data_IF_042282913372
#
_entry.id   IF_042282913372
#
_cell.length_a   1.000
_cell.length_b   1.000
_cell.length_c   1.000
_cell.angle_alpha   90.00
_cell.angle_beta   90.00
_cell.angle_gamma   90.00
#
_symmetry.space_group_name_H-M   'P 1'
#
loop_
_entity.id
_entity.type
_entity.pdbx_description
1 polymer ?
#
# COMPACT_ATOMS: atom_id res chain seq x y z
N UNK A 1 45.08 -35.19 -36.22
CA UNK A 1 43.01 -34.71 -36.40
C UNK A 1 42.52 -34.77 -34.71
N UNK A 2 43.18 -33.60 -33.82
CA UNK A 2 41.86 -33.48 -32.65
C UNK A 2 41.40 -32.06 -32.93
N UNK A 3 40.14 -31.53 -33.71
CA UNK A 3 39.41 -30.43 -33.44
C UNK A 3 38.18 -30.83 -31.76
N UNK A 4 39.19 -30.01 -30.72
CA UNK A 4 38.11 -30.21 -29.20
C UNK A 4 37.40 -29.71 -29.39
N UNK A 5 35.87 -29.60 -29.85
CA UNK A 5 34.57 -28.71 -30.13
C UNK A 5 34.33 -28.46 -28.23
N UNK A 6 34.82 -27.09 -27.71
CA UNK A 6 34.31 -26.90 -26.61
C UNK A 6 32.78 -26.07 -26.95
N UNK A 7 32.25 -27.26 -26.52
CA UNK A 7 30.43 -26.69 -26.72
C UNK A 7 30.70 -25.72 -25.20
N UNK A 8 30.86 -24.19 -25.53
CA UNK A 8 30.19 -23.39 -24.60
C UNK A 8 28.53 -22.77 -24.13
N UNK A 9 28.04 -23.69 -23.30
CA UNK A 9 26.87 -23.54 -22.63
C UNK A 9 26.59 -22.15 -22.56
N UNK A 10 25.47 -21.36 -23.48
CA UNK A 10 25.23 -19.98 -22.59
C UNK A 10 24.01 -20.86 -21.73
N UNK A 11 24.51 -20.86 -20.80
CA UNK A 11 23.78 -20.60 -19.47
C UNK A 11 23.30 -18.60 -19.43
N UNK A 12 22.11 -18.52 -20.07
CA UNK A 12 21.06 -17.35 -20.32
C UNK A 12 20.86 -17.40 -18.23
N UNK A 13 21.70 -16.81 -17.44
CA UNK A 13 20.96 -16.32 -16.05
C UNK A 13 19.78 -15.61 -15.81
N UNK A 14 18.64 -15.88 -16.29
CA UNK A 14 17.94 -14.72 -15.84
C UNK A 14 17.80 -13.81 -14.60
N UNK A 15 18.21 -12.75 -14.37
CA UNK A 15 18.69 -12.15 -13.81
C UNK A 15 17.35 -11.64 -13.21
N UNK A 16 16.77 -11.74 -11.63
CA UNK A 16 15.30 -10.36 -11.56
C UNK A 16 15.80 -9.44 -11.65
N UNK A 17 15.10 -8.49 -12.14
CA UNK A 17 15.45 -7.12 -12.61
C UNK A 17 15.29 -6.53 -11.36
N UNK A 18 16.19 -6.14 -10.76
CA UNK A 18 16.26 -5.34 -9.48
C UNK A 18 15.51 -3.82 -9.73
N UNK A 19 14.22 -3.67 -8.81
CA UNK A 19 13.48 -2.72 -9.10
C UNK A 19 14.39 -1.30 -8.78
N UNK A 20 14.40 -0.81 -9.99
CA UNK A 20 15.39 0.65 -10.01
C UNK A 20 15.00 1.87 -8.89
N UNK A 21 15.79 2.02 -7.75
CA UNK A 21 15.38 2.39 -6.65
C UNK A 21 15.45 3.78 -6.80
N UNK A 22 13.90 4.24 -6.89
CA UNK A 22 13.29 5.59 -7.20
C UNK A 22 13.99 6.56 -6.33
N UNK A 23 14.77 8.22 -6.27
CA UNK A 23 15.23 8.49 -5.20
C UNK A 23 14.50 9.00 -4.08
N UNK A 24 15.22 8.82 -3.29
CA UNK A 24 14.46 8.58 -1.75
C UNK A 24 13.91 9.79 -1.67
N UNK A 25 12.35 10.41 -1.36
CA UNK A 25 11.78 11.20 -1.65
C UNK A 25 11.65 11.50 -0.13
N UNK A 26 11.63 12.49 0.17
CA UNK A 26 11.37 13.32 1.55
C UNK A 26 10.33 12.86 2.35
N UNK A 27 10.69 12.71 3.98
CA UNK A 27 9.62 11.79 4.52
C UNK A 27 7.88 12.61 4.50
N UNK A 28 8.17 14.15 3.80
CA UNK A 28 7.18 14.73 4.04
C UNK A 28 6.55 14.49 2.82
N UNK A 29 6.98 14.39 1.24
CA UNK A 29 6.69 14.59 -0.12
C UNK A 29 5.46 14.03 0.26
N UNK A 30 4.01 14.48 -1.02
CA UNK A 30 2.64 14.04 -1.04
C UNK A 30 3.33 12.23 -1.54
N UNK A 31 4.19 12.12 -2.17
CA UNK A 31 4.49 10.76 -3.19
C UNK A 31 5.20 9.96 -2.22
N UNK A 32 5.97 10.52 -1.27
CA UNK A 32 6.41 9.48 -0.42
C UNK A 32 5.74 7.87 -0.26
N UNK A 33 5.95 6.66 -0.47
CA UNK A 33 5.11 6.18 0.46
C UNK A 33 5.23 5.56 1.45
N UNK A 34 4.06 5.43 2.29
CA UNK A 34 4.23 4.76 3.92
C UNK A 34 3.44 3.39 4.07
N UNK A 35 3.94 2.30 4.57
CA UNK A 35 3.36 1.47 5.07
C UNK A 35 2.95 1.42 6.43
N UNK A 36 1.70 0.69 6.39
CA UNK A 36 1.12 0.84 7.99
C UNK A 36 0.68 -0.74 8.35
N UNK A 37 0.98 -0.98 9.59
CA UNK A 37 -0.33 -2.14 9.69
C UNK A 37 -1.36 -1.93 10.30
N UNK A 38 -2.00 -2.82 9.92
CA UNK A 38 -3.46 -2.78 10.20
C UNK A 38 -3.99 -4.33 11.29
N UNK A 39 -4.47 -4.33 12.34
CA UNK A 39 -5.06 -5.40 12.52
C UNK A 39 -6.19 -5.91 11.88
N UNK A 40 -6.21 -7.36 11.33
CA UNK A 40 -7.25 -8.05 10.58
C UNK A 40 -8.78 -8.22 11.64
N UNK A 41 -9.69 -8.09 11.39
CA UNK A 41 -11.44 -7.81 12.03
C UNK A 41 -11.49 -9.50 12.04
N UNK A 42 -11.25 -10.17 13.72
CA UNK A 42 -11.58 -11.32 13.69
C UNK A 42 -10.06 -12.61 13.87
N UNK A 43 -8.93 -11.80 13.63
CA UNK A 43 -7.47 -12.34 14.19
C UNK A 43 -6.81 -11.47 15.49
N UNK A 44 -6.18 -12.02 16.47
CA UNK A 44 -5.86 -11.58 17.41
C UNK A 44 -3.95 -11.60 16.80
N UNK A 45 -3.44 -11.98 16.04
CA UNK A 45 -2.13 -12.40 15.44
C UNK A 45 -2.05 -11.93 14.28
N UNK A 46 -2.83 -12.17 12.73
CA UNK A 46 -3.20 -11.15 11.71
C UNK A 46 -2.83 -9.82 12.14
N UNK A 47 -2.11 -9.36 11.14
CA UNK A 47 -1.61 -7.91 10.95
C UNK A 47 -1.56 -7.90 9.36
N UNK A 48 -2.08 -7.19 8.30
CA UNK A 48 -2.27 -6.53 7.51
C UNK A 48 -1.42 -5.50 6.89
N UNK A 49 -0.40 -5.42 6.28
CA UNK A 49 0.48 -4.55 5.82
C UNK A 49 0.31 -3.53 4.39
N UNK A 50 -0.37 -2.48 4.38
CA UNK A 50 -1.12 -1.49 3.61
C UNK A 50 0.05 -0.07 3.39
N UNK A 51 0.45 -0.71 2.10
CA UNK A 51 1.91 0.54 1.36
C UNK A 51 0.79 1.58 0.29
N UNK A 52 0.65 2.92 1.01
CA UNK A 52 0.18 3.92 0.53
C UNK A 52 1.36 4.71 0.23
N UNK A 53 0.47 5.98 -0.81
CA UNK A 53 1.33 7.32 -1.11
C UNK A 53 0.73 8.56 0.64
N UNK A 54 1.74 9.28 0.84
CA UNK A 54 1.46 10.35 2.03
C UNK A 54 -0.28 10.81 1.87
N UNK A 55 0.09 11.02 0.16
CA UNK A 55 -1.18 11.66 -0.57
C UNK A 55 -2.48 11.02 -0.21
N UNK A 56 -2.35 9.61 -0.96
CA UNK A 56 -3.56 8.90 -0.95
C UNK A 56 -3.87 8.43 1.44
N UNK A 57 -2.99 8.61 1.83
CA UNK A 57 -3.09 8.03 3.70
C UNK A 57 -4.29 9.94 4.07
N UNK A 58 -3.57 10.81 3.34
CA UNK A 58 -4.41 12.21 3.58
C UNK A 58 -6.00 12.03 3.08
N UNK A 59 -5.97 11.58 1.67
CA UNK A 59 -7.70 11.01 1.27
C UNK A 59 -7.70 10.28 2.00
N UNK A 60 -7.95 9.14 2.28
CA UNK A 60 -8.66 8.41 3.11
C UNK A 60 -8.77 8.92 4.89
N UNK A 61 -7.86 9.64 5.07
CA UNK A 61 -8.17 10.07 6.70
C UNK A 61 -9.26 10.98 6.00
N UNK A 62 -9.64 12.02 5.07
CA UNK A 62 -10.73 13.30 5.06
C UNK A 62 -11.69 12.44 4.69
N UNK A 63 -11.88 11.36 3.92
CA UNK A 63 -12.91 10.71 3.62
C UNK A 63 -13.19 9.93 4.80
N UNK A 64 -12.87 9.70 5.92
CA UNK A 64 -13.28 8.78 7.19
C UNK A 64 -14.19 9.95 7.78
N UNK A 65 -13.23 11.12 7.94
CA UNK A 65 -14.03 12.20 8.32
C UNK A 65 -15.70 12.38 8.13
N UNK A 66 -15.49 12.80 6.50
CA UNK A 66 -16.75 12.81 6.03
C UNK A 66 -18.12 11.95 6.30
N UNK A 67 -17.28 10.54 6.05
CA UNK A 67 -18.23 9.59 6.48
C UNK A 67 -18.50 9.22 7.88
N UNK A 68 -17.89 9.73 8.80
CA UNK A 68 -18.10 9.90 10.18
C UNK A 68 -19.19 10.85 10.62
N UNK A 69 -18.83 12.14 9.95
CA UNK A 69 -19.70 13.53 10.24
C UNK A 69 -21.00 12.60 9.43
N UNK A 70 -21.30 12.58 8.45
CA UNK A 70 -22.81 12.08 7.54
C UNK A 70 -23.29 10.11 8.66
N UNK A 71 -22.61 9.98 8.93
CA UNK A 71 -23.25 8.68 10.09
C UNK A 71 -23.81 9.40 10.94
N UNK A 72 -23.29 10.48 12.13
CA UNK A 72 -23.88 11.34 12.48
C UNK A 72 -24.93 11.99 12.52
N UNK A 73 -24.58 12.65 11.61
CA UNK A 73 -25.76 13.80 10.61
C UNK A 73 -27.29 12.56 10.90
N UNK A 74 -26.99 11.58 9.96
CA UNK A 74 -28.18 10.20 9.50
C UNK A 74 -28.68 10.02 11.02
N UNK A 75 -27.92 9.74 12.22
CA UNK A 75 -28.35 9.01 12.91
C UNK A 75 -29.46 10.35 13.89
N UNK A 76 -28.82 11.59 14.11
CA UNK A 76 -29.10 12.75 14.40
C UNK A 76 -30.99 12.88 13.96
N UNK A 77 -30.99 12.78 12.86
CA UNK A 77 -32.08 12.98 12.17
C UNK A 77 -33.09 12.31 12.32
N UNK A 78 -32.87 10.72 12.36
CA UNK A 78 -33.97 9.82 12.91
C UNK A 78 -34.09 9.77 14.17
N UNK A 79 -33.34 10.64 15.28
CA UNK A 79 -33.83 10.58 16.86
C UNK A 79 -33.91 11.92 17.31
N UNK A 80 -35.18 12.41 16.29
CA UNK A 80 -36.32 13.59 17.00
C UNK A 80 -37.13 13.09 17.06
N UNK A 81 -37.85 13.05 18.08
CA UNK A 81 -38.85 12.28 18.88
C UNK A 81 -40.08 13.07 18.97
N UNK A 82 -39.58 14.86 18.58
CA UNK A 82 -40.88 15.72 18.40
C UNK A 82 -40.90 16.56 16.89
N UNK A 83 -40.46 15.71 16.26
CA UNK A 83 -41.23 15.33 14.81
C UNK A 83 -42.56 15.50 14.68
#
# INVERSE_FOLDING_TARGET
MVKTLVMTGLFAMAYPALAEDKPKLDRNDPNATRCRSFPVTGSLVRKERICKTNAEWRAISEQQSRDADDLIMRSRAGMNPNG
#
